data_IF_615608854702
#
_entry.id   IF_615608854702
#
_cell.length_a   1.000
_cell.length_b   1.000
_cell.length_c   1.000
_cell.angle_alpha   90.00
_cell.angle_beta   90.00
_cell.angle_gamma   90.00
#
_symmetry.space_group_name_H-M   'P 1'
#
loop_
_entity.id
_entity.type
_entity.pdbx_description
1 polymer ?
#
# COMPACT_ATOMS: atom_id res chain seq x y z
N UNK A 1 -3.68 -5.42 19.61
CA UNK A 1 -3.47 -4.73 19.67
C UNK A 1 -2.86 -4.53 17.92
N UNK A 2 -4.44 -5.27 16.92
CA UNK A 2 -4.22 -5.23 15.47
C UNK A 2 -4.17 -3.83 15.14
N UNK A 3 -2.86 -3.18 14.57
CA UNK A 3 -2.48 -2.23 14.06
C UNK A 3 -3.31 -2.12 12.64
N UNK A 4 -4.80 -1.29 12.24
CA UNK A 4 -4.98 -2.04 10.68
C UNK A 4 -4.15 -1.48 9.89
N UNK A 5 -4.45 -2.36 8.87
CA UNK A 5 -3.18 -2.28 7.82
C UNK A 5 -3.29 -1.13 6.39
N UNK A 6 -5.02 -1.07 6.61
CA UNK A 6 -5.81 0.32 6.41
C UNK A 6 -5.13 1.53 6.97
N UNK A 7 -4.96 1.73 7.87
CA UNK A 7 -4.11 3.12 8.57
C UNK A 7 -2.96 2.93 7.63
N UNK A 8 -2.19 2.48 8.32
CA UNK A 8 -0.48 1.87 7.72
C UNK A 8 -0.47 2.31 6.04
N UNK A 9 -1.29 1.53 5.12
CA UNK A 9 -1.49 2.00 3.72
C UNK A 9 -1.46 3.27 3.57
N UNK A 10 -2.49 4.53 4.36
CA UNK A 10 -2.64 5.42 4.05
C UNK A 10 -1.43 6.21 4.54
N UNK A 11 -0.90 6.07 5.58
CA UNK A 11 0.29 6.88 5.74
C UNK A 11 1.57 6.32 5.03
N UNK A 12 1.84 5.32 3.95
CA UNK A 12 2.68 5.09 3.00
C UNK A 12 2.13 5.57 1.67
N UNK A 13 0.46 5.82 1.56
CA UNK A 13 0.40 6.68 0.35
C UNK A 13 0.63 8.16 0.37
N UNK A 14 0.76 8.64 1.78
CA UNK A 14 1.44 9.89 1.80
C UNK A 14 2.99 10.11 1.74
N UNK A 15 3.69 9.32 1.73
CA UNK A 15 5.08 9.09 1.16
C UNK A 15 4.85 9.10 0.12
N UNK A 16 6.16 10.03 -0.50
CA UNK A 16 6.69 10.83 -1.76
C UNK A 16 7.66 9.69 -2.75
N UNK A 17 8.02 8.82 -1.55
CA UNK A 17 8.63 7.80 -2.47
C UNK A 17 8.31 7.04 -2.63
N UNK A 18 7.07 6.32 -1.59
CA UNK A 18 6.16 5.39 -1.96
C UNK A 18 5.58 5.64 -3.34
N UNK A 19 4.96 6.78 -3.31
CA UNK A 19 4.40 7.41 -4.23
C UNK A 19 4.57 7.16 -5.87
N UNK A 20 5.94 7.19 -5.37
CA UNK A 20 7.08 6.80 -7.04
C UNK A 20 7.23 5.74 -7.30
N UNK A 21 7.86 4.81 -6.13
CA UNK A 21 7.73 3.15 -6.32
C UNK A 21 6.19 2.86 -6.93
N UNK A 22 4.93 3.36 -6.34
CA UNK A 22 3.57 2.77 -7.14
C UNK A 22 3.76 3.45 -8.79
N UNK A 23 4.47 4.56 -8.93
CA UNK A 23 3.90 5.46 -10.36
C UNK A 23 3.36 6.35 -10.23
N UNK A 24 3.01 6.48 -9.20
CA UNK A 24 2.05 7.82 -9.09
C UNK A 24 2.16 8.93 -8.64
N UNK A 25 1.84 9.98 -9.14
CA UNK A 25 2.04 11.71 -8.90
C UNK A 25 1.45 12.20 -8.00
N UNK A 26 0.61 11.54 -6.98
CA UNK A 26 -0.33 12.21 -6.23
C UNK A 26 -0.63 11.03 -4.86
N UNK A 27 -1.59 11.40 -4.02
CA UNK A 27 -2.23 10.66 -2.94
C UNK A 27 -3.01 9.63 -3.12
N UNK A 28 -3.61 10.52 -4.08
CA UNK A 28 -5.11 9.25 -4.62
C UNK A 28 -4.63 8.49 -5.73
N UNK A 29 -3.69 8.68 -7.03
CA UNK A 29 -3.07 8.00 -7.72
C UNK A 29 -2.38 6.52 -6.81
N UNK A 30 -1.13 7.11 -5.94
CA UNK A 30 -0.93 6.23 -5.22
C UNK A 30 -1.73 4.80 -4.00
N UNK A 31 -2.58 5.31 -3.78
CA UNK A 31 -4.05 5.09 -3.34
C UNK A 31 -4.55 3.59 -4.41
N UNK A 32 -4.91 4.13 -5.29
CA UNK A 32 -5.72 3.52 -6.39
C UNK A 32 -4.42 2.34 -6.81
N UNK A 33 -3.45 2.87 -7.17
CA UNK A 33 -2.41 1.34 -7.20
C UNK A 33 -1.76 0.71 -6.81
N UNK A 34 -2.17 1.06 -5.28
CA UNK A 34 -2.45 0.29 -4.60
C UNK A 34 -3.50 -0.61 -4.34
N UNK A 35 -4.69 -0.21 -4.44
CA UNK A 35 -5.56 -1.17 -4.42
C UNK A 35 -5.61 -1.82 -5.69
N UNK A 36 -5.39 -1.54 -7.16
CA UNK A 36 -5.16 -2.53 -8.17
C UNK A 36 -3.91 -3.46 -8.03
N UNK A 37 -2.76 -3.61 -6.73
CA UNK A 37 -2.16 -3.85 -6.66
C UNK A 37 -1.93 -4.78 -5.42
N UNK A 38 -3.45 -4.57 -4.69
CA UNK A 38 -3.82 -5.66 -3.81
C UNK A 38 -4.83 -6.10 -4.28
N UNK A 39 -5.29 -6.21 -5.70
CA UNK A 39 -6.99 -6.60 -5.98
C UNK A 39 -8.04 -6.38 -5.38
N UNK A 40 -8.00 -5.08 -4.22
CA UNK A 40 -9.37 -4.53 -3.71
C UNK A 40 -9.57 -3.33 -4.55
N UNK A 41 -10.92 -2.65 -3.99
CA UNK A 41 -11.71 -1.72 -4.28
C UNK A 41 -11.43 -0.45 -3.13
N UNK A 42 -11.28 -1.16 -2.04
CA UNK A 42 -11.21 -0.37 -1.10
C UNK A 42 -9.96 -0.29 0.17
N UNK A 43 -9.34 0.17 0.24
CA UNK A 43 -8.34 0.11 1.70
C UNK A 43 -8.59 -0.40 2.86
N UNK A 44 -9.96 -0.15 3.23
CA UNK A 44 -11.04 -1.00 4.24
C UNK A 44 -11.11 -2.49 3.84
N UNK A 45 -10.92 -3.01 2.85
CA UNK A 45 -10.47 -4.43 2.67
C UNK A 45 -9.27 -5.02 2.61
N UNK A 46 -8.19 -4.21 2.86
CA UNK A 46 -6.74 -4.12 3.52
C UNK A 46 -6.77 -5.19 4.88
N UNK A 47 -8.22 -4.80 5.62
CA UNK A 47 -8.09 -5.08 6.95
C UNK A 47 -9.55 -6.51 7.42
N UNK A 48 -10.11 -6.41 6.23
CA UNK A 48 -11.82 -7.44 6.07
C UNK A 48 -11.01 -8.68 5.16
N UNK A 49 -10.12 -8.78 4.19
CA UNK A 49 -9.58 -9.47 3.20
C UNK A 49 -8.27 -9.88 3.48
N UNK A 50 -8.04 -10.90 3.64
CA UNK A 50 -7.05 -11.91 4.19
C UNK A 50 -5.77 -11.65 2.92
N UNK A 51 -6.32 -11.82 1.48
CA UNK A 51 -5.41 -11.70 0.42
C UNK A 51 -4.77 -10.42 0.23
N UNK A 52 -5.29 -9.58 0.60
CA UNK A 52 -5.28 -8.04 0.92
C UNK A 52 -4.04 -8.02 1.69
N UNK A 53 -4.54 -8.41 2.84
CA UNK A 53 -3.46 -8.35 4.38
C UNK A 53 -2.23 -8.87 3.95
N UNK A 54 -2.15 -10.20 3.44
CA UNK A 54 -0.92 -11.19 2.51
C UNK A 54 -0.17 -10.34 1.60
N UNK A 55 -0.72 -9.68 0.71
CA UNK A 55 -0.21 -8.76 -0.02
C UNK A 55 0.64 -7.18 0.31
N UNK A 56 -0.30 -6.71 1.35
CA UNK A 56 0.43 -5.39 1.41
C UNK A 56 1.85 -5.41 2.18
N UNK A 57 2.20 -6.66 2.96
CA UNK A 57 3.37 -6.97 3.20
C UNK A 57 4.70 -6.96 2.36
N UNK A 58 4.01 -7.57 1.57
CA UNK A 58 5.08 -8.22 0.01
C UNK A 58 5.49 -7.04 -0.53
N UNK A 59 4.35 -5.55 -0.87
CA UNK A 59 4.89 -4.63 -1.54
C UNK A 59 5.23 -3.80 -0.99
N UNK A 60 5.21 -3.56 0.90
CA UNK A 60 6.04 -2.93 1.61
C UNK A 60 6.93 -3.24 1.34
N UNK A 61 7.72 -4.90 1.24
CA UNK A 61 9.23 -5.56 1.73
C UNK A 61 9.82 -5.49 0.27
N UNK A 62 9.12 -5.17 -0.93
CA UNK A 62 9.34 -4.77 -2.21
C UNK A 62 9.83 -3.06 -2.32
N UNK A 63 9.28 -2.27 -1.72
CA UNK A 63 9.59 -0.88 -1.55
C UNK A 63 10.88 -0.81 -0.77
N UNK A 64 10.61 -1.88 0.32
CA UNK A 64 11.97 -1.45 1.19
C UNK A 64 13.38 -2.25 1.15
N UNK A 65 13.36 -2.93 -0.49
CA UNK A 65 14.25 -3.59 -0.50
C UNK A 65 14.70 -2.28 -2.46
N UNK A 66 13.67 -1.80 -2.56
CA UNK A 66 14.29 -1.03 -3.85
C UNK A 66 14.20 -0.05 -3.49
N UNK A 67 14.34 0.93 -2.52
CA UNK A 67 14.53 2.60 -1.59
C UNK A 67 16.14 2.02 -0.81
N UNK A 68 16.13 1.04 -0.55
CA UNK A 68 18.00 0.63 -0.05
C UNK A 68 18.66 0.46 -1.32
N UNK A 69 18.99 0.99 -2.13
CA UNK A 69 20.06 0.72 -3.53
C UNK A 69 20.46 2.29 -3.90
#
# INVERSE_FOLDING_TARGET
MTQRTSTTAALMGRNPAFQRYLGADNEQAARDALCRRCEIESRRELDTDPRAAERFPALRQGFACETTK
#
